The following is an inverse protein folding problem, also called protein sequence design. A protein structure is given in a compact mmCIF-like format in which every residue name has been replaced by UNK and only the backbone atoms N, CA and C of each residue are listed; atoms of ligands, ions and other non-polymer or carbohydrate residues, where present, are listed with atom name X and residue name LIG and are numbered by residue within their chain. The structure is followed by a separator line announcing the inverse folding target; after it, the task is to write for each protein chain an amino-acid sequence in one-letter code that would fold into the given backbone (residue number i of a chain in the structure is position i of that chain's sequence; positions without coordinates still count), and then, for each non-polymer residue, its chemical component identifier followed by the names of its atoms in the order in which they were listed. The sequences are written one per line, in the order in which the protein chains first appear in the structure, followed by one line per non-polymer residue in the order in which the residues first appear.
data_IF_518643760005
#
_entry.id   IF_518643760005
#
_cell.length_a   1.000
_cell.length_b   1.000
_cell.length_c   1.000
_cell.angle_alpha   90.00
_cell.angle_beta   90.00
_cell.angle_gamma   90.00
#
_symmetry.space_group_name_H-M   'P 1'
#
loop_
_entity.id
_entity.type
_entity.pdbx_description
1 polymer ?
#
# COMPACT_ATOMS: atom_id res chain seq x y z
N UNK A 1 -10.25 -10.51 -20.82
CA UNK A 1 -10.49 -10.68 -22.31
C UNK A 1 -11.40 -11.65 -22.17
N UNK A 2 -11.84 -12.90 -21.51
CA UNK A 2 -13.39 -14.02 -21.78
C UNK A 2 -14.09 -12.58 -21.45
N UNK A 3 -14.02 -12.53 -20.29
CA UNK A 3 -14.99 -11.62 -19.58
C UNK A 3 -15.69 -10.35 -20.32
N UNK A 4 -15.06 -9.87 -21.24
CA UNK A 4 -15.19 -9.05 -21.97
C UNK A 4 -15.76 -9.13 -23.37
N UNK A 5 -15.63 -10.48 -24.06
CA UNK A 5 -16.49 -10.84 -24.83
C UNK A 5 -17.67 -11.43 -24.16
N UNK A 6 -17.93 -11.73 -23.09
CA UNK A 6 -18.91 -11.81 -22.37
C UNK A 6 -20.00 -10.97 -22.26
N UNK A 7 -19.21 -9.28 -22.10
CA UNK A 7 -20.01 -8.07 -21.66
C UNK A 7 -20.06 -8.45 -19.85
N UNK A 8 -19.05 -8.83 -19.33
CA UNK A 8 -19.06 -8.44 -18.19
C UNK A 8 -17.95 -7.62 -17.57
N UNK A 9 -18.58 -6.29 -17.60
CA UNK A 9 -17.07 -5.57 -17.58
C UNK A 9 -16.77 -5.14 -16.29
N UNK A 10 -17.22 -5.37 -14.79
CA UNK A 10 -16.81 -5.70 -13.51
C UNK A 10 -16.28 -6.96 -13.44
N UNK A 11 -16.27 -8.11 -13.65
CA UNK A 11 -15.80 -9.08 -13.92
C UNK A 11 -14.39 -9.06 -14.80
N UNK A 12 -14.51 -8.40 -15.91
CA UNK A 12 -13.35 -7.88 -16.95
C UNK A 12 -12.74 -6.89 -15.71
N UNK A 13 -13.11 -5.88 -15.38
CA UNK A 13 -12.00 -5.30 -14.36
C UNK A 13 -11.68 -5.75 -12.83
N UNK A 14 -12.00 -6.62 -12.44
CA UNK A 14 -11.75 -7.44 -11.28
C UNK A 14 -10.71 -8.28 -12.21
N UNK A 15 -10.83 -8.96 -12.91
CA UNK A 15 -9.90 -9.80 -13.46
C UNK A 15 -8.59 -9.45 -13.84
N UNK A 16 -8.64 -8.07 -14.81
CA UNK A 16 -7.31 -6.83 -14.97
C UNK A 16 -6.66 -6.62 -13.92
N UNK A 17 -7.70 -5.94 -12.35
CA UNK A 17 -6.99 -6.02 -11.19
C UNK A 17 -5.74 -6.92 -10.42
N UNK A 18 -6.34 -8.27 -10.66
CA UNK A 18 -5.95 -9.45 -10.09
C UNK A 18 -4.88 -9.69 -11.31
N UNK A 19 -4.66 -9.90 -12.07
CA UNK A 19 -3.30 -9.64 -13.32
C UNK A 19 -2.75 -8.95 -12.99
N UNK A 20 -3.11 -7.82 -12.89
CA UNK A 20 -1.80 -6.36 -12.51
C UNK A 20 -0.97 -6.50 -11.10
N UNK A 21 -1.69 -7.47 -10.31
CA UNK A 21 -1.34 -7.46 -8.68
C UNK A 21 -0.04 -8.51 -9.61
N UNK A 22 -0.72 -9.75 -10.37
CA UNK A 22 0.47 -10.65 -10.44
C UNK A 22 1.72 -10.96 -11.24
N UNK A 23 1.50 -9.72 -12.24
CA UNK A 23 2.08 -9.19 -13.27
C UNK A 23 3.27 -8.17 -12.59
N UNK A 24 3.10 -7.96 -11.13
CA UNK A 24 4.18 -6.86 -10.80
C UNK A 24 5.45 -7.91 -10.46
N UNK A 25 5.60 -8.73 -10.21
CA UNK A 25 6.42 -10.14 -10.38
C UNK A 25 7.21 -10.09 -11.71
N UNK A 26 6.73 -9.44 -12.53
CA UNK A 26 7.62 -9.05 -13.78
C UNK A 26 8.62 -7.73 -14.22
N UNK A 27 7.74 -7.04 -13.15
CA UNK A 27 8.43 -5.33 -13.36
C UNK A 27 6.64 -4.59 -13.06
N UNK A 28 6.67 -3.04 -12.74
CA UNK A 28 5.67 -2.17 -12.94
C UNK A 28 5.37 -2.08 -14.88
N UNK A 29 5.98 -2.02 -15.25
CA UNK A 29 5.33 -1.99 -16.79
C UNK A 29 4.38 -3.09 -17.38
N UNK A 30 4.49 -4.31 -17.13
CA UNK A 30 3.64 -5.36 -16.81
C UNK A 30 2.07 -5.16 -16.43
N UNK A 31 2.46 -4.99 -14.96
CA UNK A 31 1.57 -4.66 -14.01
C UNK A 31 0.49 -3.16 -14.34
N UNK A 32 0.98 -1.98 -15.19
CA UNK A 32 0.02 -0.66 -15.63
C UNK A 32 -0.30 -0.97 -16.97
N UNK A 33 0.21 -1.81 -18.04
CA UNK A 33 -0.64 -2.27 -18.35
C UNK A 33 -2.48 -3.02 -18.63
N UNK A 34 -2.25 -3.51 -17.37
CA UNK A 34 -2.64 -4.41 -17.31
C UNK A 34 -4.06 -3.38 -16.41
N UNK A 35 -3.71 -2.65 -15.95
CA UNK A 35 -4.47 -1.57 -15.25
C UNK A 35 -4.66 -0.33 -15.98
N UNK A 36 -4.40 -0.21 -17.18
CA UNK A 36 -4.69 0.75 -18.62
C UNK A 36 -5.39 -0.11 -19.24
N UNK A 37 -5.36 -1.07 -19.26
CA UNK A 37 -6.53 -2.05 -20.27
C UNK A 37 -8.31 -1.98 -19.07
N UNK A 38 -7.56 -2.20 -17.47
CA UNK A 38 -8.83 -2.16 -16.44
C UNK A 38 -9.49 -0.42 -16.33
N UNK A 39 -8.70 0.33 -17.12
CA UNK A 39 -8.93 1.81 -16.83
C UNK A 39 -10.10 1.85 -18.07
N UNK A 40 -9.54 1.26 -19.44
CA UNK A 40 -10.23 1.54 -20.50
C UNK A 40 -12.04 0.45 -20.39
N UNK A 41 -11.46 -0.63 -20.12
CA UNK A 41 -13.06 -0.91 -19.49
C UNK A 41 -13.81 0.03 -18.91
N UNK A 42 -12.71 0.15 -17.74
CA UNK A 42 -13.78 1.07 -16.79
C UNK A 42 -14.48 2.80 -17.19
N UNK A 43 -13.66 3.21 -18.53
CA UNK A 43 -14.70 4.24 -19.12
C UNK A 43 -15.53 3.93 -19.97
N UNK A 44 -15.24 2.93 -21.00
CA UNK A 44 -16.26 2.27 -21.83
C UNK A 44 -17.67 2.25 -21.36
N UNK A 45 -17.41 1.58 -20.29
CA UNK A 45 -18.53 0.78 -19.41
C UNK A 45 -19.31 1.80 -18.29
N UNK A 46 -18.59 3.25 -18.24
CA UNK A 46 -19.12 4.00 -17.16
C UNK A 46 -18.93 3.92 -15.91
N UNK A 47 -17.94 3.37 -15.51
CA UNK A 47 -17.93 2.13 -14.30
C UNK A 47 -16.93 3.32 -13.27
N UNK A 48 -17.11 4.49 -12.91
CA UNK A 48 -16.52 5.56 -11.97
C UNK A 48 -15.78 4.69 -10.80
N UNK A 49 -16.32 3.78 -9.75
CA UNK A 49 -15.43 3.21 -8.82
C UNK A 49 -14.10 2.41 -9.55
N UNK A 50 -14.58 1.85 -10.63
CA UNK A 50 -13.49 0.53 -11.16
C UNK A 50 -12.39 1.76 -12.02
N UNK A 51 -12.87 2.74 -12.63
CA UNK A 51 -12.12 4.04 -13.59
C UNK A 51 -10.98 4.30 -11.53
N UNK A 52 -11.29 4.90 -10.70
CA UNK A 52 -11.05 5.34 -9.92
C UNK A 52 -10.02 4.23 -9.02
N UNK A 53 -10.18 3.04 -8.69
CA UNK A 53 -9.31 2.10 -8.78
C UNK A 53 -8.12 1.85 -9.49
N UNK A 54 -8.62 2.40 -10.57
CA UNK A 54 -7.59 1.61 -11.87
C UNK A 54 -6.60 2.71 -11.60
N UNK A 55 -7.15 4.17 -11.80
CA UNK A 55 -6.16 5.01 -11.70
C UNK A 55 -5.13 5.13 -9.93
N UNK A 56 -5.60 5.02 -8.82
CA UNK A 56 -5.02 4.62 -7.70
C UNK A 56 -4.26 4.19 -7.98
N UNK A 57 -4.44 2.61 -8.81
CA UNK A 57 -3.91 1.75 -8.63
C UNK A 57 -1.83 2.09 -9.20
N UNK A 58 -2.98 2.37 -10.73
CA UNK A 58 -1.26 3.46 -11.32
C UNK A 58 -0.57 4.29 -10.42
N UNK A 59 -0.89 5.37 -9.79
CA UNK A 59 -0.39 5.86 -9.11
C UNK A 59 0.21 5.03 -7.81
N UNK A 60 -0.06 4.58 -7.37
CA UNK A 60 0.54 3.46 -6.67
C UNK A 60 1.96 2.80 -7.36
N UNK A 61 1.67 2.04 -8.32
CA UNK A 61 3.03 1.57 -9.14
C UNK A 61 4.00 2.88 -9.31
N UNK A 62 3.85 4.23 -9.93
CA UNK A 62 3.96 5.41 -9.98
C UNK A 62 4.99 5.52 -9.06
N UNK A 63 4.35 5.59 -7.79
CA UNK A 63 5.14 6.36 -6.24
C UNK A 63 5.70 5.43 -5.78
N UNK A 64 5.98 3.89 -6.22
CA UNK A 64 6.69 3.04 -5.94
C UNK A 64 8.06 3.11 -6.66
N UNK A 65 8.09 3.81 -7.95
CA UNK A 65 8.84 3.59 -8.90
C UNK A 65 9.66 4.91 -8.84
N UNK A 66 9.03 6.06 -8.10
CA UNK A 66 9.79 7.52 -8.24
C UNK A 66 9.51 8.03 -7.38
N UNK A 67 8.49 8.06 -6.48
CA UNK A 67 8.48 8.89 -5.32
C UNK A 67 7.30 9.72 -5.71
N UNK A 68 6.62 9.90 -6.93
CA UNK A 68 5.67 10.71 -7.04
C UNK A 68 4.13 10.48 -6.51
N UNK A 69 3.75 10.69 -5.56
CA UNK A 69 2.30 10.75 -5.32
C UNK A 69 1.33 11.50 -5.62
N UNK A 70 1.08 12.38 -6.81
CA UNK A 70 0.90 13.27 -7.16
C UNK A 70 -0.51 12.48 -8.12
N UNK A 71 -0.44 11.42 -8.44
CA UNK A 71 -1.55 10.74 -8.97
C UNK A 71 -2.26 9.91 -7.75
N UNK A 72 -1.55 9.50 -7.02
CA UNK A 72 -2.88 9.43 -5.49
C UNK A 72 -3.42 10.14 -4.79
N UNK A 73 -3.17 11.51 -4.73
CA UNK A 73 -3.91 12.63 -4.48
C UNK A 73 -4.60 13.11 -5.47
N UNK A 74 -4.37 12.87 -6.84
CA UNK A 74 -5.45 12.99 -8.12
C UNK A 74 -6.77 11.87 -7.63
N UNK A 75 -6.49 10.49 -7.47
CA UNK A 75 -7.15 9.64 -7.69
C UNK A 75 -8.03 9.60 -6.23
N UNK A 76 -7.51 9.81 -5.25
CA UNK A 76 -8.14 10.55 -3.53
C UNK A 76 -9.15 11.46 -4.19
N UNK A 77 -9.09 12.38 -4.54
CA UNK A 77 -10.10 13.67 -4.58
C UNK A 77 -10.94 13.00 -5.56
N UNK A 78 -11.00 12.33 -6.62
CA UNK A 78 -12.30 11.63 -7.36
C UNK A 78 -12.98 10.70 -6.56
N UNK A 79 -12.06 9.73 -5.36
CA UNK A 79 -12.51 9.02 -4.99
C UNK A 79 -13.76 9.54 -3.91
N UNK A 80 -13.65 10.66 -3.49
CA UNK A 80 -14.05 11.75 -2.29
C UNK A 80 -15.34 12.58 -3.01
N UNK A 81 -14.87 12.93 -4.65
CA UNK A 81 -16.57 13.32 -5.30
C UNK A 81 -17.13 12.44 -5.40
N UNK A 82 -16.82 11.03 -5.50
CA UNK A 82 -17.75 9.95 -5.53
C UNK A 82 -18.43 9.15 -4.55
N UNK A 83 -17.78 9.85 -3.38
CA UNK A 83 -18.09 9.26 -1.84
C UNK A 83 -17.54 7.90 -1.56
N UNK A 84 -16.90 7.37 -2.18
CA UNK A 84 -16.13 5.99 -2.45
C UNK A 84 -15.12 5.76 -1.49
N UNK A 85 -15.76 6.09 0.02
CA UNK A 85 -14.81 5.86 1.35
C UNK A 85 -13.30 4.66 1.16
N UNK A 86 -13.50 3.44 0.94
CA UNK A 86 -13.04 2.55 0.68
C UNK A 86 -11.50 3.21 -0.06
N UNK A 87 -11.84 3.38 -1.31
CA UNK A 87 -10.68 4.23 -1.89
C UNK A 87 -10.13 4.93 -1.22
N UNK A 88 -10.78 6.21 -0.99
CA UNK A 88 -10.41 7.02 0.15
C UNK A 88 -9.26 6.73 1.22
N UNK A 89 -9.50 5.27 1.75
CA UNK A 89 -9.32 5.27 2.47
C UNK A 89 -7.89 4.64 2.42
N UNK A 90 -7.90 3.90 1.01
CA UNK A 90 -6.44 2.94 0.51
C UNK A 90 -5.34 4.23 -0.22
N UNK A 91 -6.14 5.37 -0.62
CA UNK A 91 -5.52 6.25 -0.95
C UNK A 91 -4.84 7.32 0.33
N UNK A 92 -5.22 7.43 1.17
CA UNK A 92 -4.99 8.38 2.53
C UNK A 92 -3.76 7.51 3.15
N UNK A 93 -4.38 5.72 3.03
CA UNK A 93 -2.72 5.21 3.90
C UNK A 93 -1.40 5.13 3.08
N UNK A 94 -1.75 5.08 1.77
CA UNK A 94 -0.45 5.15 0.49
C UNK A 94 0.36 6.78 1.10
N UNK A 95 -0.55 7.94 1.12
CA UNK A 95 -0.19 9.35 1.54
C UNK A 95 0.82 9.68 2.62
N UNK A 96 -0.11 8.75 3.32
CA UNK A 96 0.92 8.95 4.87
C UNK A 96 1.74 8.21 4.89
N UNK A 97 2.72 7.04 4.12
CA UNK A 97 3.89 6.14 3.87
C UNK A 97 4.40 7.54 3.07
N UNK A 98 3.78 8.08 2.56
CA UNK A 98 4.85 8.85 1.72
C UNK A 98 4.90 10.10 2.54
N UNK A 99 3.91 10.65 3.52
CA UNK A 99 5.18 11.82 4.16
C UNK A 99 6.10 11.22 5.19
N UNK A 100 5.52 9.83 5.64
CA UNK A 100 6.56 9.41 6.29
C UNK A 100 7.93 9.41 5.79
N UNK A 101 8.14 8.84 3.92
CA UNK A 101 9.51 8.51 3.91
C UNK A 101 9.81 10.19 3.50
N UNK A 102 9.02 10.95 3.21
CA UNK A 102 9.40 12.41 3.18
C UNK A 102 9.99 13.25 4.67
N UNK A 103 10.28 12.51 5.08
CA UNK A 103 10.22 12.85 6.93
C UNK A 103 9.49 14.31 6.95
N UNK A 104 7.91 14.01 6.58
CA UNK A 104 6.83 14.99 7.05
C UNK A 104 5.94 14.29 7.78
N UNK A 105 6.24 14.29 9.08
CA UNK A 105 6.06 13.55 10.44
C UNK A 105 4.53 13.88 10.86
N UNK A 106 4.85 15.65 10.89
CA UNK A 106 3.16 16.01 10.85
C UNK A 106 1.86 15.69 10.35
N UNK A 107 2.44 15.62 8.77
CA UNK A 107 0.92 15.05 8.07
C UNK A 107 0.71 13.81 7.47
N UNK A 108 2.09 13.50 8.33
CA UNK A 108 1.71 11.92 8.37
C UNK A 108 0.73 11.28 9.63
N UNK A 109 1.40 11.62 10.63
CA UNK A 109 0.50 11.59 12.12
C UNK A 109 -1.15 11.92 11.62
N UNK A 110 -1.25 13.43 11.51
CA UNK A 110 -2.43 14.14 10.90
C UNK A 110 -3.04 12.69 10.24
N UNK A 111 -2.60 11.51 8.76
CA UNK A 111 -3.17 11.37 8.31
C UNK A 111 -4.22 9.94 8.87
N UNK A 112 -3.11 9.32 9.79
CA UNK A 112 -2.90 8.21 10.84
C UNK A 112 -4.26 8.48 12.25
N UNK A 113 -3.87 9.85 12.38
CA UNK A 113 -5.03 9.88 13.43
C UNK A 113 -6.09 9.68 12.95
N UNK A 114 -6.69 10.14 11.88
CA UNK A 114 -7.92 10.83 11.07
C UNK A 114 -8.51 9.29 10.62
N UNK A 115 -7.16 8.16 9.86
CA UNK A 115 -7.93 7.12 9.29
C UNK A 115 -7.78 5.61 9.98
N UNK A 116 -7.02 5.58 10.75
CA UNK A 116 -6.57 4.19 11.78
C UNK A 116 -8.11 3.67 12.54
N UNK A 117 -8.58 4.26 13.15
CA UNK A 117 -9.73 4.23 14.51
C UNK A 117 -10.81 4.12 13.26
N UNK A 118 -11.38 4.65 11.87
CA UNK A 118 -12.33 4.52 11.21
C UNK A 118 -11.72 3.24 10.14
N UNK A 119 -10.60 2.76 9.57
CA UNK A 119 -10.48 1.75 9.07
C UNK A 119 -10.61 0.59 9.58
N UNK A 120 -10.78 0.25 11.17
CA UNK A 120 -10.91 -1.08 12.27
C UNK A 120 -12.36 -1.25 12.07
N UNK A 121 -12.94 0.25 12.11
CA UNK A 121 -14.65 0.24 12.36
C UNK A 121 -15.26 -0.56 10.85
N UNK A 122 -14.92 0.25 9.95
CA UNK A 122 -15.49 -0.45 8.49
C UNK A 122 -14.91 -1.68 8.44
N UNK A 123 -14.11 -2.80 9.18
CA UNK A 123 -13.78 -3.63 8.60
C UNK A 123 -13.10 -3.99 7.63
N UNK A 124 -11.85 -3.00 7.26
CA UNK A 124 -11.57 -2.93 5.96
C UNK A 124 -10.13 -3.40 6.51
N UNK A 125 -9.73 -4.47 6.61
CA UNK A 125 -8.48 -5.73 7.51
C UNK A 125 -7.28 -4.85 6.84
N UNK A 126 -7.60 -4.86 5.53
CA UNK A 126 -6.34 -4.58 4.90
C UNK A 126 -5.26 -3.41 4.94
N UNK A 127 -6.95 -2.04 5.00
CA UNK A 127 -6.37 -0.84 4.86
C UNK A 127 -5.94 -0.82 6.49
N UNK A 128 -6.89 -1.73 7.86
CA UNK A 128 -6.54 -1.05 8.88
C UNK A 128 -4.94 -1.62 8.96
N UNK A 129 -4.54 -2.59 8.66
CA UNK A 129 -3.26 -3.27 8.97
C UNK A 129 -2.45 -2.77 8.35
N UNK A 130 -2.39 -2.54 6.98
CA UNK A 130 -1.54 -1.35 6.64
C UNK A 130 -1.14 0.53 7.35
N UNK A 131 -2.14 0.87 7.37
CA UNK A 131 -2.08 2.41 8.60
C UNK A 131 -1.51 1.60 9.76
N UNK A 132 -1.98 0.25 10.79
CA UNK A 132 -0.92 0.30 11.77
C UNK A 132 0.46 -0.10 11.16
N UNK A 133 1.03 -0.33 10.11
CA UNK A 133 2.45 -0.19 9.63
C UNK A 133 3.10 0.59 9.04
N UNK A 134 2.02 1.67 9.21
CA UNK A 134 2.56 3.04 8.51
C UNK A 134 3.24 4.35 9.79
N UNK A 135 2.04 3.71 10.81
CA UNK A 135 2.31 4.16 12.24
C UNK A 135 3.14 3.70 13.26
N UNK A 136 3.32 2.14 12.57
CA UNK A 136 5.25 1.54 13.12
C UNK A 136 6.14 2.01 12.50
N UNK A 137 6.16 2.40 10.86
CA UNK A 137 6.91 3.27 10.12
C UNK A 137 7.18 4.41 10.83
N UNK A 138 6.62 5.54 11.28
CA UNK A 138 6.51 6.96 11.33
C UNK A 138 7.18 6.58 12.91
N UNK A 139 7.08 5.68 13.90
CA UNK A 139 7.87 5.84 15.13
C UNK A 139 9.29 5.61 14.97
N UNK A 140 9.42 4.57 13.86
CA UNK A 140 10.81 3.80 13.60
C UNK A 140 11.42 5.14 13.00
N UNK A 141 11.07 5.95 12.30
CA UNK A 141 11.60 6.65 11.43
C UNK A 141 12.15 8.43 12.38
N UNK A 142 11.68 8.28 13.41
CA UNK A 142 11.91 9.03 14.67
C UNK A 142 12.97 8.54 15.98
N UNK A 143 13.21 7.04 15.97
CA UNK A 143 14.02 6.23 16.70
C UNK A 143 13.21 6.28 17.88
N UNK A 144 11.48 5.76 17.70
CA UNK A 144 10.95 5.39 18.89
C UNK A 144 10.61 4.05 18.95
N UNK A 145 11.25 3.40 19.47
CA UNK A 145 10.91 1.54 19.65
C UNK A 145 10.15 1.39 19.78
N UNK A 146 9.89 1.53 21.56
CA UNK A 146 8.54 1.41 22.12
C UNK A 146 7.24 1.46 22.05
N UNK A 147 7.53 2.85 20.60
CA UNK A 147 6.15 2.80 19.65
C UNK A 147 6.21 2.42 18.91
N UNK A 148 7.01 2.03 17.86
CA UNK A 148 7.08 1.12 16.66
C UNK A 148 6.38 0.01 17.28
N UNK A 149 7.03 -1.08 18.25
CA UNK A 149 6.70 -2.06 18.63
C UNK A 149 5.45 -2.53 19.14
N UNK A 150 4.54 -1.17 19.76
CA UNK A 150 3.54 -1.23 20.29
C UNK A 150 2.84 -1.44 18.95
N UNK A 151 2.59 -0.83 18.21
CA UNK A 151 2.00 -1.30 16.54
C UNK A 151 2.21 -1.79 15.67
N UNK A 152 3.65 -2.49 15.88
CA UNK A 152 3.46 -3.76 15.38
C UNK A 152 2.76 -5.22 16.04
N UNK A 153 2.88 -4.56 17.40
CA UNK A 153 1.81 -6.29 18.14
C UNK A 153 0.75 -5.58 17.39
N UNK A 154 -0.09 -4.29 17.37
CA UNK A 154 -1.31 -4.47 17.14
C UNK A 154 -1.43 -4.35 15.55
N UNK A 155 -0.22 -4.56 14.80
CA UNK A 155 -0.74 -5.15 13.72
C UNK A 155 -0.87 -6.90 13.30
N UNK A 156 0.21 -7.56 14.15
CA UNK A 156 0.48 -8.79 14.32
C UNK A 156 -1.02 -9.29 14.69
N UNK A 157 -1.93 -8.41 15.98
CA UNK A 157 -2.99 -8.95 16.54
C UNK A 157 -4.06 -8.89 15.08
N UNK A 158 -4.36 -8.13 14.04
CA UNK A 158 -5.21 -7.48 13.63
C UNK A 158 -5.63 -8.46 12.58
N UNK A 159 -4.38 -9.52 11.96
CA UNK A 159 -4.64 -10.92 11.49
C UNK A 159 -3.52 -11.83 11.54
N UNK A 160 -3.89 -13.22 11.42
CA UNK A 160 -2.44 -13.78 11.51
C UNK A 160 -2.09 -14.70 10.02
N UNK A 161 -2.38 -13.79 9.14
CA UNK A 161 -2.18 -14.05 7.95
C UNK A 161 -0.86 -13.60 7.43
N UNK A 162 -0.27 -14.42 6.66
CA UNK A 162 1.24 -14.17 6.47
C UNK A 162 1.07 -12.70 5.59
N UNK A 163 1.69 -11.99 5.63
CA UNK A 163 1.22 -10.75 4.80
C UNK A 163 2.19 -10.02 4.02
N UNK A 164 1.97 -9.78 2.67
CA UNK A 164 3.39 -8.91 1.54
C UNK A 164 3.88 -8.01 2.75
N UNK A 165 3.07 -7.37 3.69
CA UNK A 165 3.98 -6.18 4.09
C UNK A 165 5.08 -6.71 5.13
N UNK A 166 5.66 -8.28 5.36
CA UNK A 166 6.76 -8.27 5.97
C UNK A 166 7.92 -7.72 5.25
N UNK A 167 8.49 -7.30 4.07
CA UNK A 167 9.62 -6.84 3.77
C UNK A 167 9.41 -5.39 4.41
N UNK A 168 8.19 -4.73 4.33
CA UNK A 168 7.96 -3.49 4.97
C UNK A 168 7.95 -3.15 6.35
N UNK A 169 7.66 -4.06 7.03
CA UNK A 169 8.16 -4.17 8.65
C UNK A 169 9.76 -4.52 9.03
N UNK A 170 10.18 -5.47 8.07
CA UNK A 170 11.67 -5.56 8.92
C UNK A 170 12.53 -4.29 8.11
N UNK A 171 12.61 -4.20 6.90
CA UNK A 171 13.02 -3.00 6.16
C UNK A 171 13.02 -1.27 6.84
N UNK A 172 11.65 -1.04 6.71
CA UNK A 172 11.41 0.46 7.07
C UNK A 172 10.85 0.53 8.62
N UNK A 173 10.53 -0.73 9.20
CA UNK A 173 10.41 -0.39 10.40
C UNK A 173 11.59 -0.59 11.37
N UNK A 174 11.86 -1.99 11.38
CA UNK A 174 12.89 -2.50 12.35
C UNK A 174 14.40 -2.11 12.22
N UNK A 175 14.60 -2.51 10.83
CA UNK A 175 16.26 -2.08 10.54
C UNK A 175 16.22 -0.48 10.27
N UNK A 176 15.32 0.04 10.05
CA UNK A 176 15.62 1.49 10.26
C UNK A 176 15.46 1.81 11.58
N UNK A 177 14.71 1.40 12.28
CA UNK A 177 14.71 2.50 14.00
C UNK A 177 16.26 1.60 14.08
N UNK A 178 16.69 0.26 14.17
CA UNK A 178 18.18 0.03 14.81
C UNK A 178 19.13 0.66 13.93
N UNK A 179 19.26 1.26 12.56
CA UNK A 179 19.94 2.18 12.03
C UNK A 179 20.35 3.78 12.91
N UNK A 180 18.88 4.30 12.96
CA UNK A 180 18.89 5.52 13.89
C UNK A 180 20.14 5.53 15.57
N UNK A 181 19.69 4.08 15.94
CA UNK A 181 20.20 3.90 17.14
C UNK A 181 21.50 3.10 17.13
N UNK A 182 22.10 3.29 16.12
CA UNK A 182 23.17 2.47 15.46
C UNK A 182 23.58 1.04 15.96
N UNK A 183 22.85 0.74 16.10
CA UNK A 183 22.91 -1.01 15.89
C UNK A 183 22.91 -1.54 14.51
N UNK A 184 23.80 -1.64 14.63
CA UNK A 184 24.28 -2.55 13.21
C UNK A 184 24.26 -3.37 13.32
N UNK A 185 24.30 -4.28 14.48
CA UNK A 185 23.97 -5.83 14.13
C UNK A 185 22.52 -6.14 13.79
N UNK A 186 22.03 -5.42 14.59
CA UNK A 186 20.13 -5.96 14.40
C UNK A 186 19.84 -5.33 13.23
N UNK A 187 20.34 -3.72 12.98
CA UNK A 187 20.00 -3.42 11.39
C UNK A 187 20.08 -4.35 10.24
N UNK A 188 21.72 -5.20 10.44
CA UNK A 188 22.04 -6.32 9.22
C UNK A 188 20.85 -7.51 9.35
N UNK A 189 20.90 -7.98 10.64
CA UNK A 189 19.98 -9.10 11.32
C UNK A 189 18.24 -8.91 10.57
N UNK A 190 18.08 -7.87 10.62
CA UNK A 190 16.33 -7.63 10.21
C UNK A 190 16.59 -7.69 8.80
N UNK A 191 17.82 -6.92 7.77
CA UNK A 191 17.49 -6.88 6.40
C UNK A 191 17.45 -7.95 5.54
N UNK A 192 18.92 -9.30 5.94
CA UNK A 192 18.89 -10.70 5.71
C UNK A 192 17.37 -10.84 6.22
N UNK A 193 17.23 -10.67 7.51
CA UNK A 193 15.50 -11.69 7.67
C UNK A 193 14.30 -11.12 6.85
N UNK A 194 15.05 -10.01 6.02
CA UNK A 194 13.95 -9.40 4.64
C UNK A 194 14.27 -10.18 3.15
N UNK A 195 15.09 -10.02 3.08
CA UNK A 195 15.81 -11.04 1.87
C UNK A 195 15.44 -12.35 1.45
N UNK A 196 16.08 -13.23 2.87
CA UNK A 196 15.61 -14.50 2.96
C UNK A 196 13.87 -14.64 3.19
N UNK A 197 13.16 -13.23 3.58
CA UNK A 197 11.51 -13.94 3.34
C UNK A 197 11.03 -13.39 2.04
N UNK A 198 11.97 -12.98 1.31
CA UNK A 198 11.60 -12.57 -0.30
C UNK A 198 11.84 -14.06 -1.44
N UNK A 199 12.97 -14.84 -0.97
CA UNK A 199 13.45 -15.85 -1.38
C UNK A 199 12.20 -16.62 -1.50
N UNK A 200 11.37 -16.95 -0.74
CA UNK A 200 10.10 -18.07 -0.56
C UNK A 200 9.06 -17.47 -0.33
N UNK A 201 8.57 -15.86 -0.36
CA UNK A 201 7.46 -15.44 -1.04
C UNK A 201 7.84 -14.15 -2.04
N UNK A 202 6.75 -14.53 -3.25
CA UNK A 202 6.61 -13.22 -4.43
C UNK A 202 6.30 -12.15 -3.59
N UNK A 203 7.15 -10.82 -3.86
CA UNK A 203 7.46 -9.70 -3.29
C UNK A 203 6.23 -8.74 -4.26
N UNK A 204 5.66 -8.07 -3.36
CA UNK A 204 4.72 -7.75 -4.09
C UNK A 204 5.35 -5.80 -4.50
N UNK A 205 6.45 -5.30 -3.99
CA UNK A 205 6.93 -4.09 -3.53
C UNK A 205 8.46 -4.75 -4.62
N UNK A 206 8.13 -4.54 -5.67
CA UNK A 206 9.60 -4.89 -6.54
C UNK A 206 9.84 -3.47 -6.92
N UNK A 207 11.69 -2.96 -6.43
CA UNK A 207 12.25 -1.78 -6.48
C UNK A 207 12.91 -2.08 -7.85
#
# INVERSE_FOLDING_TARGET
EVAEREKLPVVACQAWQLLALLARERGFDDADACLERMLTVAEEHSLPVWRVEALLRLGANAFLRSGDARRIREARDAARDLGALALVQQAEGLLAMDAVQRADFPAAQEIIDRCLEPSARMRNLGGHRYLLLVAATLAAHQGRRRQMERQLLRFDQADESTSFLMPVLLGLCRAFCALLEEDRAQALAELAAAAAWEDHHPNMFYL
#
